data_IF_739886533038
#
_entry.id   IF_739886533038
#
_cell.length_a   1.000
_cell.length_b   1.000
_cell.length_c   1.000
_cell.angle_alpha   90.00
_cell.angle_beta   90.00
_cell.angle_gamma   90.00
#
_symmetry.space_group_name_H-M   'P 1'
#
loop_
_entity.id
_entity.type
_entity.pdbx_description
1 polymer ?
#
# COMPACT_ATOMS: atom_id res chain seq x y z
N UNK A 1 -0.39 2.62 16.37
CA UNK A 1 0.51 2.64 15.65
C UNK A 1 1.01 4.75 15.49
N UNK A 2 1.93 4.74 16.23
CA UNK A 2 2.63 5.95 15.93
C UNK A 2 3.43 6.14 14.45
N UNK A 3 3.65 7.48 14.55
CA UNK A 3 4.20 7.78 13.03
C UNK A 3 5.46 6.31 12.81
N UNK A 4 6.75 6.38 13.83
CA UNK A 4 7.52 5.00 13.84
C UNK A 4 7.47 3.89 13.71
N UNK A 5 6.21 3.35 14.21
CA UNK A 5 5.57 2.12 14.52
C UNK A 5 4.76 2.34 12.80
N UNK A 6 4.31 3.21 12.21
CA UNK A 6 3.89 2.53 10.86
C UNK A 6 5.07 2.33 9.85
N UNK A 7 5.99 3.52 9.99
CA UNK A 7 7.00 3.05 8.99
C UNK A 7 8.15 2.06 9.28
N UNK A 8 7.92 1.64 10.66
CA UNK A 8 8.33 0.02 10.86
C UNK A 8 7.82 -0.91 9.90
N UNK A 9 6.18 -0.90 10.28
CA UNK A 9 5.29 -2.17 9.49
C UNK A 9 5.88 -1.91 7.88
N UNK A 10 6.09 -0.59 7.62
CA UNK A 10 6.11 -0.79 6.03
C UNK A 10 7.46 -1.19 5.44
N UNK A 11 8.14 -1.05 6.22
CA UNK A 11 9.99 -0.99 6.41
C UNK A 11 10.02 -3.34 6.26
N UNK A 12 9.39 -3.35 6.86
CA UNK A 12 8.95 -4.86 7.59
C UNK A 12 8.33 -5.69 6.37
N UNK A 13 7.25 -4.92 5.52
CA UNK A 13 6.56 -5.82 5.00
C UNK A 13 7.33 -5.60 3.25
N UNK A 14 7.78 -4.81 2.88
CA UNK A 14 8.94 -4.83 1.73
C UNK A 14 10.03 -5.37 2.08
N UNK A 15 10.66 -5.83 2.95
CA UNK A 15 11.11 -6.94 3.27
C UNK A 15 11.19 -8.71 2.78
N UNK A 16 10.00 -8.71 2.86
CA UNK A 16 9.52 -10.07 2.71
C UNK A 16 9.03 -10.17 1.03
N UNK A 17 9.14 -11.55 0.81
CA UNK A 17 9.61 -11.80 -0.54
C UNK A 17 7.96 -12.01 -1.64
N UNK A 18 7.32 -11.80 -0.55
CA UNK A 18 6.05 -11.17 -1.36
C UNK A 18 4.79 -10.16 -0.43
N UNK A 19 5.59 -9.00 -0.50
CA UNK A 19 4.85 -7.61 -0.30
C UNK A 19 3.27 -7.34 -0.85
N UNK A 20 3.22 -8.07 -1.81
CA UNK A 20 1.66 -7.48 -2.52
C UNK A 20 0.27 -8.00 -2.10
N UNK A 21 0.96 -9.55 -1.11
CA UNK A 21 -0.26 -10.48 -1.31
C UNK A 21 0.05 -11.73 -0.02
N UNK A 22 -1.00 -11.33 1.28
CA UNK A 22 -0.98 -12.29 1.92
C UNK A 22 -0.42 -13.95 1.99
N UNK A 23 -0.11 -14.67 2.74
CA UNK A 23 -0.09 -16.29 2.59
C UNK A 23 -1.46 -17.00 2.27
N UNK A 24 -2.44 -16.22 2.44
CA UNK A 24 -4.00 -16.77 2.25
C UNK A 24 -4.34 -15.80 0.56
N UNK A 25 -3.66 -15.47 0.09
CA UNK A 25 -4.02 -14.85 -1.46
C UNK A 25 -4.59 -13.05 -1.48
N UNK A 26 -4.77 -12.76 0.08
CA UNK A 26 -5.51 -11.18 0.16
C UNK A 26 -4.23 -10.57 -0.41
N UNK A 27 -4.99 -9.37 -1.23
CA UNK A 27 -3.73 -7.90 -1.19
C UNK A 27 -3.84 -6.97 0.01
N UNK A 28 -2.20 -7.39 0.22
CA UNK A 28 -1.70 -6.67 1.69
C UNK A 28 -2.21 -4.83 1.40
N UNK A 29 -1.91 -4.43 -0.09
CA UNK A 29 -2.27 -2.83 0.08
C UNK A 29 -2.78 -2.65 -1.57
N UNK A 30 -3.38 -1.41 -1.17
CA UNK A 30 -4.78 -1.10 -2.49
C UNK A 30 -3.52 0.19 -3.00
N UNK A 31 -3.70 0.16 -4.23
CA UNK A 31 -2.99 1.33 -5.09
C UNK A 31 -3.51 2.52 -5.87
N UNK A 32 -3.42 3.20 -5.79
CA UNK A 32 -4.49 4.52 -6.24
C UNK A 32 -3.00 5.19 -6.84
N UNK A 33 -3.04 5.19 -8.60
CA UNK A 33 -1.85 6.13 -9.07
C UNK A 33 -2.45 7.56 -8.72
N UNK A 34 -1.61 8.63 -8.99
CA UNK A 34 -2.05 10.34 -9.33
C UNK A 34 -3.06 10.14 -10.63
N UNK A 35 -3.09 9.78 -11.38
CA UNK A 35 -3.97 9.45 -12.54
C UNK A 35 -5.62 8.73 -12.44
N UNK A 36 -5.35 7.50 -11.44
CA UNK A 36 -6.79 7.73 -11.08
C UNK A 36 -7.37 8.69 -9.85
N UNK A 37 -6.63 9.01 -8.83
CA UNK A 37 -7.40 10.16 -8.31
C UNK A 37 -7.32 11.24 -8.65
N UNK A 38 -7.08 11.68 -9.59
CA UNK A 38 -7.32 13.15 -10.71
C UNK A 38 -8.61 12.94 -11.52
N UNK A 39 -8.66 11.50 -12.31
CA UNK A 39 -10.25 10.68 -12.23
C UNK A 39 -11.23 10.90 -11.58
N UNK A 40 -11.21 10.30 -10.55
CA UNK A 40 -12.10 10.21 -9.26
C UNK A 40 -12.56 11.34 -9.20
N UNK A 41 -11.79 12.45 -8.85
CA UNK A 41 -12.18 13.65 -8.07
C UNK A 41 -12.42 14.87 -9.60
N UNK A 42 -12.42 14.45 -10.14
CA UNK A 42 -12.81 15.41 -11.60
C UNK A 42 -11.78 16.58 -12.16
N UNK A 43 -10.39 15.75 -11.98
CA UNK A 43 -9.11 16.77 -11.93
C UNK A 43 -8.38 16.70 -13.36
N UNK A 44 -9.64 15.78 -14.28
CA UNK A 44 -9.29 15.72 -15.72
C UNK A 44 -10.55 15.49 -16.62
#
# INVERSE_FOLDING_TARGET
MTEPEMVSLLEQLEATPNPHTCPHGRPTMVHFSSNHMEREFGRR
#
